data_IF_095922924233
#
_entry.id   IF_095922924233
#
_cell.length_a   1.000
_cell.length_b   1.000
_cell.length_c   1.000
_cell.angle_alpha   90.00
_cell.angle_beta   90.00
_cell.angle_gamma   90.00
#
_symmetry.space_group_name_H-M   'P 1'
#
loop_
_entity.id
_entity.type
_entity.pdbx_description
1 polymer ?
#
# COMPACT_ATOMS: atom_id res chain seq x y z
N UNK A 1 17.52 -2.69 65.11
CA UNK A 1 17.95 -3.58 63.77
C UNK A 1 17.31 -3.95 62.93
N UNK A 2 15.65 -4.24 63.65
CA UNK A 2 14.56 -5.03 62.35
C UNK A 2 14.03 -3.94 61.68
N UNK A 3 13.94 -3.07 62.44
CA UNK A 3 13.33 -1.22 61.43
C UNK A 3 13.95 -0.84 60.24
N UNK A 4 15.43 -1.35 60.55
CA UNK A 4 16.34 -0.90 59.34
C UNK A 4 16.51 -2.01 58.55
N UNK A 5 16.16 -3.06 58.72
CA UNK A 5 16.17 -4.71 57.73
C UNK A 5 14.53 -4.13 57.01
N UNK A 6 13.79 -3.98 57.57
CA UNK A 6 12.48 -3.75 56.54
C UNK A 6 12.34 -2.35 55.53
N UNK A 7 13.57 -1.47 56.17
CA UNK A 7 13.42 0.15 55.23
C UNK A 7 14.25 -0.70 53.66
N UNK A 8 15.17 -1.33 54.11
CA UNK A 8 16.56 -1.33 52.92
C UNK A 8 15.72 -2.72 51.63
N UNK A 9 14.52 -3.36 52.48
CA UNK A 9 13.80 -4.77 51.67
C UNK A 9 12.52 -4.15 50.67
N UNK A 10 12.15 -3.02 51.40
CA UNK A 10 11.49 -1.98 50.56
C UNK A 10 12.31 -1.22 49.26
N UNK A 11 13.26 -0.50 49.73
CA UNK A 11 14.13 0.21 48.58
C UNK A 11 14.52 -0.73 47.53
N UNK A 12 15.18 -2.03 47.77
CA UNK A 12 15.12 -2.61 47.06
C UNK A 12 14.34 -3.49 46.16
N UNK A 13 12.86 -3.29 46.81
CA UNK A 13 11.80 -3.54 45.79
C UNK A 13 10.90 -2.18 45.06
N UNK A 14 12.02 -1.34 45.41
CA UNK A 14 11.00 0.13 44.15
C UNK A 14 12.24 0.33 43.20
N UNK A 15 13.58 -0.55 43.31
CA UNK A 15 14.28 -0.28 42.39
C UNK A 15 14.39 -1.14 41.12
N UNK A 16 13.36 -2.56 40.94
CA UNK A 16 12.72 -2.96 40.09
C UNK A 16 12.10 -2.39 38.96
N UNK A 17 11.20 -1.15 39.23
CA UNK A 17 10.51 -0.69 38.59
C UNK A 17 10.91 -0.04 37.43
N UNK A 18 12.54 0.42 37.32
CA UNK A 18 13.21 1.25 36.49
C UNK A 18 12.94 1.00 35.40
N UNK A 19 12.58 -0.32 34.56
CA UNK A 19 13.40 -1.20 33.20
C UNK A 19 11.81 -1.29 32.49
N UNK A 20 11.17 -0.20 32.62
CA UNK A 20 10.12 0.06 31.26
C UNK A 20 10.51 0.46 30.13
N UNK A 21 10.48 -0.46 29.35
CA UNK A 21 11.64 -0.34 27.76
C UNK A 21 10.26 0.86 26.99
N UNK A 22 10.90 2.06 26.95
CA UNK A 22 10.06 3.30 26.37
C UNK A 22 9.66 1.93 24.21
N UNK A 23 8.17 2.36 24.21
CA UNK A 23 8.12 1.82 23.02
C UNK A 23 8.89 2.42 22.20
N UNK A 24 9.32 1.74 20.96
CA UNK A 24 9.62 2.35 19.39
C UNK A 24 8.76 3.81 18.98
N UNK A 25 10.07 4.28 18.40
CA UNK A 25 9.02 5.33 17.75
C UNK A 25 8.21 4.59 16.40
N UNK A 26 7.66 5.84 15.88
CA UNK A 26 6.51 4.77 14.80
C UNK A 26 7.11 5.12 13.35
N UNK A 27 7.43 4.44 12.64
CA UNK A 27 7.93 4.52 11.34
C UNK A 27 6.84 4.63 10.14
N UNK A 28 7.02 5.52 9.05
CA UNK A 28 6.06 6.14 8.26
C UNK A 28 6.69 5.67 6.83
N UNK A 29 6.03 5.12 5.95
CA UNK A 29 6.10 4.79 4.89
C UNK A 29 5.79 5.29 3.84
N UNK A 30 6.38 6.34 3.07
CA UNK A 30 5.53 6.55 1.96
C UNK A 30 5.59 6.00 0.56
N UNK A 31 4.38 5.40 0.00
CA UNK A 31 4.13 4.55 -0.95
C UNK A 31 4.97 4.38 -2.03
N UNK A 32 4.77 5.68 -2.99
CA UNK A 32 5.47 6.73 -3.81
C UNK A 32 6.55 6.86 -3.74
N UNK A 33 7.71 6.51 -3.10
CA UNK A 33 8.65 6.98 -2.50
C UNK A 33 9.86 7.17 -3.59
N UNK A 34 9.71 7.10 -5.29
CA UNK A 34 10.65 7.28 -6.30
C UNK A 34 10.13 8.15 -6.91
N UNK A 35 9.58 9.49 -6.71
CA UNK A 35 9.10 10.24 -8.06
C UNK A 35 9.62 10.28 -9.43
N UNK A 36 9.21 9.92 -10.69
CA UNK A 36 9.38 9.83 -11.98
C UNK A 36 9.13 11.00 -12.41
N UNK A 37 10.21 11.56 -12.91
CA UNK A 37 9.63 12.94 -13.96
C UNK A 37 8.79 12.66 -15.16
N UNK A 38 7.46 13.15 -15.23
CA UNK A 38 6.83 12.45 -15.83
C UNK A 38 7.20 13.53 -17.37
N UNK A 39 7.20 12.79 -18.59
CA UNK A 39 7.32 13.44 -19.59
C UNK A 39 6.47 14.30 -20.13
N UNK A 40 6.67 15.64 -20.61
CA UNK A 40 5.27 16.17 -21.07
C UNK A 40 5.17 15.79 -22.91
N UNK A 41 3.52 15.04 -22.62
CA UNK A 41 3.15 14.29 -23.83
C UNK A 41 1.68 15.43 -24.65
N UNK A 42 2.00 15.44 -25.38
CA UNK A 42 1.02 16.21 -26.11
C UNK A 42 0.23 15.38 -27.00
N UNK A 43 -0.81 14.69 -26.15
CA UNK A 43 -2.38 14.05 -26.98
C UNK A 43 -3.62 14.52 -26.73
N UNK A 44 -4.26 14.43 -27.72
CA UNK A 44 -5.90 14.47 -27.83
C UNK A 44 -6.62 13.20 -26.80
N UNK A 45 -5.63 12.14 -26.26
CA UNK A 45 -6.63 11.51 -25.82
C UNK A 45 -6.48 10.84 -24.22
N UNK A 46 -6.89 11.04 -23.53
CA UNK A 46 -7.22 11.42 -21.89
C UNK A 46 -7.82 10.10 -21.47
N UNK A 47 -7.09 9.94 -20.79
CA UNK A 47 -8.10 8.56 -19.82
C UNK A 47 -8.01 9.02 -18.52
N UNK A 48 -9.25 9.04 -17.97
CA UNK A 48 -9.24 9.33 -16.27
C UNK A 48 -9.38 8.00 -15.66
N UNK A 49 -7.97 8.01 -14.71
CA UNK A 49 -8.16 6.95 -13.50
C UNK A 49 -8.67 7.55 -12.44
N UNK A 50 -10.06 6.66 -12.04
CA UNK A 50 -10.79 7.11 -10.99
C UNK A 50 -10.20 6.80 -9.60
N UNK A 51 -11.08 6.87 -8.37
CA UNK A 51 -10.16 6.59 -7.16
C UNK A 51 -10.15 5.19 -7.11
N UNK A 52 -8.88 5.12 -6.58
CA UNK A 52 -8.33 3.45 -6.29
C UNK A 52 -9.61 3.20 -5.38
N UNK A 53 -10.33 2.04 -5.32
CA UNK A 53 -11.44 1.55 -4.07
C UNK A 53 -10.42 0.83 -3.20
N UNK A 54 -10.41 0.80 -1.99
CA UNK A 54 -9.74 -0.05 -0.83
C UNK A 54 -10.97 -0.90 -0.05
N UNK A 55 -10.74 -2.14 0.80
CA UNK A 55 -11.74 -2.50 1.69
C UNK A 55 -11.24 -1.76 2.68
N UNK A 56 -12.00 -1.68 3.82
CA UNK A 56 -12.25 -0.89 5.31
C UNK A 56 -10.50 -1.54 6.07
N UNK A 57 -10.41 -2.80 5.73
CA UNK A 57 -9.22 -3.16 6.41
C UNK A 57 -7.67 -2.42 6.04
N UNK A 58 -7.45 -2.03 4.98
CA UNK A 58 -6.24 -1.41 4.48
C UNK A 58 -6.53 0.29 4.41
N UNK A 59 -7.62 0.79 4.33
CA UNK A 59 -8.22 2.33 4.23
C UNK A 59 -7.51 2.96 5.84
N UNK A 60 -7.20 2.06 6.93
CA UNK A 60 -5.87 2.54 7.47
C UNK A 60 -5.08 3.05 7.89
N UNK A 61 -4.01 3.90 8.79
CA UNK A 61 -3.15 4.47 8.20
C UNK A 61 -1.63 2.99 8.57
N UNK A 62 -2.37 1.71 9.37
CA UNK A 62 -0.92 1.14 9.88
C UNK A 62 -1.07 -0.12 8.81
N UNK A 63 0.43 -0.91 8.46
CA UNK A 63 0.34 -1.41 7.50
C UNK A 63 -0.29 -2.97 8.26
N UNK A 64 -0.72 -3.78 6.96
CA UNK A 64 -1.51 -4.81 7.47
C UNK A 64 -1.24 -5.84 6.80
N UNK A 65 -0.88 -6.73 7.56
CA UNK A 65 -0.22 -8.11 6.96
C UNK A 65 -1.52 -9.51 7.89
N UNK A 66 -1.08 -10.54 6.75
CA UNK A 66 -2.29 -11.45 7.08
C UNK A 66 -1.11 -12.97 7.69
N UNK A 67 -1.57 -13.56 9.22
CA UNK A 67 -1.17 -14.10 9.69
C UNK A 67 -1.66 -15.58 8.99
N UNK A 68 -1.21 -17.04 9.14
CA UNK A 68 -1.87 -17.92 8.92
C UNK A 68 -3.33 -18.16 8.94
N UNK A 69 -3.76 -18.58 8.16
CA UNK A 69 -5.60 -18.84 8.05
C UNK A 69 -6.25 -17.50 7.72
N UNK A 70 -6.96 -16.83 8.61
CA UNK A 70 -7.60 -15.60 8.47
C UNK A 70 -7.64 -14.64 9.20
N UNK A 71 -6.71 -14.09 9.61
CA UNK A 71 -6.48 -13.41 10.50
C UNK A 71 -5.60 -12.13 9.93
N UNK A 72 -5.64 -10.89 10.09
CA UNK A 72 -5.22 -9.93 9.91
C UNK A 72 -4.29 -9.14 10.61
N UNK A 73 -3.39 -9.00 10.90
CA UNK A 73 -2.68 -8.36 11.99
C UNK A 73 -2.21 -7.08 11.22
N UNK A 74 -2.52 -5.58 12.12
CA UNK A 74 -1.66 -4.18 12.06
C UNK A 74 -0.81 -3.70 12.58
N UNK A 75 0.40 -3.31 12.02
CA UNK A 75 1.40 -3.44 12.47
C UNK A 75 1.70 -2.32 13.32
N UNK A 76 1.85 -2.22 15.06
CA UNK A 76 1.69 -1.31 15.75
C UNK A 76 2.51 0.50 15.75
N UNK A 77 3.82 -0.41 14.99
CA UNK A 77 4.78 0.80 15.18
C UNK A 77 4.84 1.22 13.63
N UNK A 78 4.10 0.94 12.83
CA UNK A 78 4.66 1.01 10.99
C UNK A 78 3.29 1.35 10.46
N UNK A 79 3.43 2.48 9.84
CA UNK A 79 2.10 3.45 9.13
C UNK A 79 2.87 3.32 7.57
N UNK A 80 1.76 3.62 7.18
CA UNK A 80 1.27 4.82 5.94
C UNK A 80 1.74 6.32 5.80
N UNK A 81 2.41 6.66 5.40
CA UNK A 81 3.02 8.45 5.66
C UNK A 81 1.11 9.02 4.65
N UNK A 82 0.65 8.62 4.14
CA UNK A 82 -0.33 9.11 3.67
C UNK A 82 -1.50 7.83 3.11
N UNK A 83 -2.85 8.58 2.89
CA UNK A 83 -3.72 7.27 2.19
C UNK A 83 -3.04 5.93 1.84
N UNK A 84 -3.35 5.24 1.87
CA UNK A 84 -2.84 4.16 0.73
C UNK A 84 -3.87 4.00 -0.71
N UNK A 85 -4.85 4.37 -0.90
CA UNK A 85 -5.81 4.65 -2.41
C UNK A 85 -4.98 5.45 -2.89
N UNK A 86 -4.81 6.52 -2.10
CA UNK A 86 -4.53 7.79 -3.10
C UNK A 86 -3.17 7.78 -3.09
N UNK A 87 -2.26 7.18 -2.42
CA UNK A 87 -0.87 6.92 -3.06
C UNK A 87 -0.78 5.93 -4.00
N UNK A 88 -1.27 4.88 -3.88
CA UNK A 88 -1.40 3.82 -5.08
C UNK A 88 -2.04 4.48 -6.39
N UNK A 89 -2.99 5.38 -6.69
CA UNK A 89 -3.44 6.03 -7.48
C UNK A 89 -1.88 6.64 -8.09
N UNK A 90 -1.64 7.65 -7.26
CA UNK A 90 -0.68 8.46 -7.88
C UNK A 90 0.61 7.51 -8.72
N UNK A 91 1.08 6.28 -7.57
CA UNK A 91 1.60 5.59 -8.56
C UNK A 91 1.04 4.59 -9.90
N UNK A 92 0.05 4.47 -9.69
CA UNK A 92 -0.78 3.87 -11.16
C UNK A 92 -1.05 4.89 -12.33
N UNK A 93 -0.96 6.56 -11.82
CA UNK A 93 -0.80 7.24 -13.17
C UNK A 93 0.74 7.88 -13.25
N UNK A 94 1.44 7.58 -12.27
CA UNK A 94 2.76 7.97 -12.95
C UNK A 94 3.61 6.57 -13.83
N UNK A 95 2.96 5.47 -13.71
CA UNK A 95 3.47 4.01 -14.06
C UNK A 95 2.67 4.14 -15.71
N UNK A 96 1.28 4.18 -15.52
CA UNK A 96 0.91 4.11 -16.77
C UNK A 96 1.06 4.92 -17.92
N UNK A 97 1.38 6.55 -17.19
CA UNK A 97 1.92 7.66 -18.45
C UNK A 97 3.38 7.58 -18.78
N UNK A 98 4.27 6.70 -17.77
CA UNK A 98 5.62 6.04 -18.35
C UNK A 98 5.36 5.07 -19.14
N UNK A 99 4.54 4.39 -19.72
CA UNK A 99 4.84 2.93 -20.10
C UNK A 99 3.95 3.32 -21.51
N UNK A 100 2.84 4.35 -21.08
CA UNK A 100 1.72 4.18 -22.66
C UNK A 100 2.33 6.10 -23.27
N UNK A 101 2.42 5.45 -24.40
CA UNK A 101 3.15 7.01 -25.61
C UNK A 101 1.75 7.53 -26.06
N UNK A 102 0.50 6.54 -26.11
CA UNK A 102 -0.60 7.03 -26.83
C UNK A 102 -1.20 8.00 -26.18
N UNK A 103 -1.38 7.60 -24.58
CA UNK A 103 -2.62 8.26 -23.72
C UNK A 103 -2.15 9.03 -22.79
N UNK A 104 -2.77 9.62 -22.54
CA UNK A 104 -2.04 10.04 -21.06
C UNK A 104 -3.39 10.22 -20.04
N UNK A 105 -2.90 9.76 -18.96
CA UNK A 105 -3.70 9.43 -18.06
C UNK A 105 -3.94 10.26 -16.81
N UNK A 106 -5.05 10.47 -15.80
CA UNK A 106 -5.35 11.98 -15.60
C UNK A 106 -6.02 11.50 -14.44
N UNK A 107 -6.48 12.33 -13.71
CA UNK A 107 -7.28 12.31 -12.47
C UNK A 107 -8.75 12.87 -12.87
N UNK A 108 -8.32 13.92 -13.50
CA UNK A 108 -9.78 14.41 -14.21
C UNK A 108 -9.76 14.61 -15.70
N UNK A 109 -11.00 14.52 -16.33
CA UNK A 109 -11.73 14.87 -17.44
C UNK A 109 -12.98 14.46 -17.47
N UNK A 110 -13.51 15.40 -18.62
CA UNK A 110 -14.80 14.57 -19.39
C UNK A 110 -15.27 15.42 -20.37
N UNK A 111 -15.88 15.21 -21.29
CA UNK A 111 -16.27 13.29 -21.52
C UNK A 111 -14.52 12.76 -21.73
N UNK A 112 -14.27 11.25 -21.26
CA UNK A 112 -13.42 10.27 -21.27
C UNK A 112 -13.32 8.76 -21.28
N UNK A 113 -12.55 8.32 -21.81
CA UNK A 113 -12.78 7.42 -21.00
C UNK A 113 -12.49 7.12 -19.81
N UNK A 114 -12.68 6.12 -18.98
CA UNK A 114 -12.04 6.11 -17.81
C UNK A 114 -11.85 4.69 -16.67
N UNK A 115 -10.79 4.47 -16.36
CA UNK A 115 -10.45 3.20 -15.78
C UNK A 115 -10.79 3.57 -14.19
N UNK A 116 -11.64 2.56 -14.24
CA UNK A 116 -12.08 1.57 -12.27
C UNK A 116 -11.40 0.77 -12.11
N UNK A 117 -10.35 1.15 -10.82
CA UNK A 117 -9.50 -0.26 -10.25
C UNK A 117 -10.03 -0.19 -8.60
N UNK A 118 -10.36 -1.46 -8.42
CA UNK A 118 -10.71 -2.08 -6.96
C UNK A 118 -9.69 -3.43 -6.64
N UNK A 119 -8.91 -2.94 -5.19
CA UNK A 119 -8.15 -3.95 -4.54
C UNK A 119 -8.85 -4.50 -3.80
N UNK A 120 -9.01 -5.71 -3.94
CA UNK A 120 -9.44 -6.63 -2.72
C UNK A 120 -8.96 -7.20 -1.65
N UNK A 121 -7.43 -7.78 -2.19
CA UNK A 121 -6.83 -8.32 -1.03
C UNK A 121 -5.24 -7.34 -1.69
N UNK A 122 -4.56 -6.55 -0.88
CA UNK A 122 -2.94 -6.24 -1.05
C UNK A 122 -2.36 -6.43 0.59
N UNK A 123 -1.42 -7.44 0.83
CA UNK A 123 -1.19 -7.50 1.56
C UNK A 123 0.56 -8.13 1.90
N UNK A 124 1.37 -8.35 2.53
CA UNK A 124 2.35 -9.40 2.82
C UNK A 124 1.74 -10.71 3.76
N UNK A 125 1.69 -11.82 3.74
CA UNK A 125 1.63 -13.04 5.06
C UNK A 125 2.59 -14.05 5.63
N UNK A 126 2.39 -13.88 6.98
CA UNK A 126 3.31 -14.70 7.32
C UNK A 126 4.64 -15.99 6.66
N UNK A 127 3.66 -16.64 5.58
CA UNK A 127 4.26 -17.20 4.92
C UNK A 127 5.42 -16.72 4.21
N UNK A 128 5.57 -15.37 4.20
CA UNK A 128 6.28 -15.36 3.38
C UNK A 128 6.07 -14.78 1.87
N UNK A 129 4.91 -14.76 1.73
CA UNK A 129 3.97 -14.65 0.19
C UNK A 129 3.75 -12.29 0.01
N UNK A 130 3.40 -12.13 -0.81
CA UNK A 130 2.89 -10.77 -0.84
C UNK A 130 1.47 -11.18 -1.98
N UNK A 131 0.61 -11.03 -1.58
CA UNK A 131 -0.88 -11.10 -2.34
C UNK A 131 -1.65 -9.60 -3.23
N UNK A 132 -1.57 -9.19 -4.09
CA UNK A 132 -2.57 -8.17 -4.76
C UNK A 132 -3.10 -8.88 -5.58
N UNK A 133 -4.67 -8.73 -4.94
CA UNK A 133 -6.11 -9.37 -6.14
C UNK A 133 -6.76 -8.09 -5.93
N UNK A 134 -7.95 -7.85 -7.28
CA UNK A 134 -8.95 -7.29 -7.46
C UNK A 134 -9.17 -7.62 -8.94
N UNK A 135 -10.17 -6.22 -9.31
CA UNK A 135 -10.55 -6.18 -10.53
C UNK A 135 -10.68 -4.89 -10.94
N UNK A 136 -9.86 -4.22 -12.18
CA UNK A 136 -10.33 -3.27 -13.12
C UNK A 136 -11.17 -3.04 -13.73
N UNK A 137 -12.24 -2.23 -14.04
CA UNK A 137 -13.08 -1.93 -15.55
C UNK A 137 -12.43 -0.49 -16.50
N UNK A 138 -12.00 -0.96 -17.39
CA UNK A 138 -12.21 -0.12 -18.37
C UNK A 138 -13.70 0.31 -19.51
N UNK A 139 -14.00 2.09 -19.04
CA UNK A 139 -15.46 2.15 -19.64
C UNK A 139 -15.16 3.53 -20.40
N UNK A 140 -15.80 2.91 -21.41
CA UNK A 140 -15.37 3.84 -23.03
C UNK A 140 -16.50 4.77 -22.76
N UNK A 141 -16.32 5.78 -23.20
CA UNK A 141 -17.07 7.00 -23.44
C UNK A 141 -18.21 7.11 -24.32
N UNK A 142 -17.98 6.27 -25.47
CA UNK A 142 -18.92 5.52 -26.84
C UNK A 142 -17.98 4.08 -26.64
N UNK A 143 -18.78 3.17 -26.39
CA UNK A 143 -18.44 1.40 -26.63
C UNK A 143 -19.18 0.61 -25.23
N UNK A 144 -18.76 -0.76 -25.23
CA UNK A 144 -18.77 -1.21 -24.44
C UNK A 144 -17.83 -1.33 -23.20
N UNK A 145 -18.51 -1.61 -21.47
CA UNK A 145 -17.42 -1.45 -20.57
C UNK A 145 -16.57 -3.17 -20.29
N UNK A 146 -15.31 -3.00 -20.00
CA UNK A 146 -14.56 -4.07 -20.50
C UNK A 146 -13.86 -4.33 -18.68
N UNK A 147 -14.61 -5.28 -17.86
CA UNK A 147 -14.19 -5.80 -16.66
C UNK A 147 -13.05 -7.55 -16.73
N UNK A 148 -11.94 -6.58 -16.20
CA UNK A 148 -11.04 -7.52 -15.81
C UNK A 148 -10.15 -7.89 -14.36
N UNK A 149 -10.32 -8.97 -14.29
CA UNK A 149 -10.00 -9.59 -12.67
C UNK A 149 -8.08 -9.75 -12.86
N UNK A 150 -7.85 -9.86 -11.94
CA UNK A 150 -5.77 -9.63 -11.60
C UNK A 150 -5.67 -9.97 -10.18
N UNK A 151 -4.43 -11.12 -10.29
CA UNK A 151 -4.20 -11.59 -9.01
C UNK A 151 -2.43 -11.85 -9.15
N UNK A 152 -1.83 -10.80 -8.45
CA UNK A 152 -0.31 -11.09 -8.27
C UNK A 152 0.10 -11.70 -7.13
N UNK A 153 1.35 -12.69 -6.88
CA UNK A 153 1.98 -13.40 -5.76
C UNK A 153 3.32 -13.32 -6.02
N UNK A 154 3.73 -12.37 -5.34
CA UNK A 154 5.29 -12.43 -5.00
C UNK A 154 5.61 -13.21 -3.56
N UNK A 155 6.96 -14.17 -4.03
CA UNK A 155 7.94 -14.36 -3.03
C UNK A 155 8.12 -13.28 -2.47
N UNK A 156 8.34 -13.19 -0.56
CA UNK A 156 8.67 -11.90 0.22
C UNK A 156 10.58 -12.40 -0.02
N UNK A 157 11.44 -11.40 -0.60
CA UNK A 157 12.68 -12.22 -0.58
C UNK A 157 14.00 -11.81 -0.06
N UNK A 158 13.30 -10.62 0.84
CA UNK A 158 14.11 -9.91 2.55
C UNK A 158 13.16 -9.69 3.25
N UNK A 159 13.20 -10.19 4.55
CA UNK A 159 12.51 -9.63 5.63
C UNK A 159 12.27 -7.97 5.92
N UNK A 160 11.17 -7.60 6.80
CA UNK A 160 11.29 -6.60 6.91
C UNK A 160 10.32 -5.09 6.15
N UNK A 161 9.25 -4.78 7.24
CA UNK A 161 8.22 -3.87 6.47
C UNK A 161 8.60 -3.03 5.45
N UNK A 162 9.97 -2.06 5.46
CA UNK A 162 10.55 -1.43 4.39
C UNK A 162 10.57 -2.29 3.07
N UNK A 163 11.13 -3.32 2.91
CA UNK A 163 10.93 -4.29 1.83
C UNK A 163 9.95 -4.84 1.25
N UNK A 164 8.71 -4.79 1.93
CA UNK A 164 7.38 -5.26 1.90
C UNK A 164 7.12 -4.11 1.49
N UNK A 165 7.02 -3.21 1.53
CA UNK A 165 6.51 -1.93 0.76
C UNK A 165 6.91 -2.08 -0.68
N UNK A 166 8.43 -1.90 -0.63
CA UNK A 166 8.80 -1.67 -1.90
C UNK A 166 8.32 -2.68 -3.10
N UNK A 167 8.31 -4.14 -3.03
CA UNK A 167 7.91 -5.28 -3.54
C UNK A 167 6.23 -5.03 -4.11
N UNK A 168 5.30 -4.22 -2.73
CA UNK A 168 4.12 -3.45 -2.60
C UNK A 168 4.05 -2.64 -4.10
N UNK A 169 5.14 -1.48 -4.01
CA UNK A 169 5.07 -0.61 -4.96
C UNK A 169 5.35 -1.13 -6.22
N UNK A 170 6.25 -2.31 -6.41
CA UNK A 170 6.08 -3.30 -8.00
C UNK A 170 5.18 -3.63 -8.38
N UNK A 171 4.52 -4.32 -7.33
CA UNK A 171 3.09 -5.03 -7.73
C UNK A 171 2.42 -3.89 -8.54
N UNK A 172 2.15 -3.00 -8.04
CA UNK A 172 1.54 -1.83 -8.79
C UNK A 172 1.73 -1.55 -10.09
N UNK A 173 3.16 -1.28 -10.21
CA UNK A 173 3.83 -1.40 -11.60
C UNK A 173 3.41 -2.35 -12.35
N UNK A 174 3.39 -3.70 -12.24
CA UNK A 174 2.88 -4.71 -12.77
C UNK A 174 1.27 -4.60 -13.03
N UNK A 175 0.48 -4.56 -12.43
CA UNK A 175 -0.73 -3.84 -12.44
C UNK A 175 -1.18 -2.86 -13.45
N UNK A 176 -0.10 -1.90 -13.63
CA UNK A 176 -0.16 -0.88 -14.48
C UNK A 176 -0.10 -1.49 -15.93
N UNK A 177 1.24 -2.03 -16.00
CA UNK A 177 1.46 -3.30 -17.24
C UNK A 177 0.34 -3.75 -17.64
N UNK A 178 -0.37 -4.45 -16.82
CA UNK A 178 -1.54 -5.45 -16.94
C UNK A 178 -2.99 -4.85 -17.65
N UNK A 179 -3.60 -3.17 -16.89
CA UNK A 179 -4.08 -2.41 -17.45
C UNK A 179 -3.44 -2.12 -18.90
N UNK A 180 -2.71 -1.32 -18.92
CA UNK A 180 -2.11 -1.17 -19.92
C UNK A 180 -2.05 -2.00 -21.26
N UNK A 181 -1.71 -2.89 -21.39
CA UNK A 181 -2.13 -4.43 -22.01
C UNK A 181 -3.95 -4.55 -22.58
N UNK A 182 -4.47 -4.03 -21.79
CA UNK A 182 -5.92 -4.40 -21.72
C UNK A 182 -6.84 -3.20 -22.57
N UNK A 183 -6.17 -2.05 -22.59
CA UNK A 183 -6.83 -0.67 -23.12
C UNK A 183 -7.45 -1.01 -24.30
#
# INVERSE_FOLDING_TARGET
MQKVSMLVIFCLLVSACGAMKQAPDTTYYLFDADPVAQQHKVTEARIKLEKVTLPDYLSGSQLVMRESGHVLIKANYHSWADSLDESIQRALLNDLNNINAENEFVDWCSPCDSISVTIEHFYPSAEGKLLLSGFFEISKSKGENKLSYFQLVDELSVDGYANAVRQMRAQISELAAQINQNL
#
